data_IF_706166629057
#
_entry.id   IF_706166629057
#
_cell.length_a   1.000
_cell.length_b   1.000
_cell.length_c   1.000
_cell.angle_alpha   90.00
_cell.angle_beta   90.00
_cell.angle_gamma   90.00
#
_symmetry.space_group_name_H-M   'P 1'
#
loop_
_entity.id
_entity.type
_entity.pdbx_description
1 polymer ?
#
# COMPACT_ATOMS: atom_id res chain seq x y z
N UNK A 1 -26.93 0.16 -1.55
CA UNK A 1 -25.73 -0.52 -0.38
C UNK A 1 -24.88 -0.49 0.64
N UNK A 2 -24.61 -0.80 1.64
CA UNK A 2 -23.87 0.29 2.42
C UNK A 2 -22.50 -0.59 2.42
N UNK A 3 -21.36 0.75 1.81
CA UNK A 3 -20.87 0.11 1.75
C UNK A 3 -19.82 -0.48 3.22
N UNK A 4 -19.80 -1.67 3.25
CA UNK A 4 -18.68 -2.49 4.24
C UNK A 4 -17.43 -1.50 4.21
N UNK A 5 -16.93 -0.42 5.47
CA UNK A 5 -16.48 0.67 5.19
C UNK A 5 -14.99 -0.05 5.85
N UNK A 6 -14.49 -1.11 5.53
CA UNK A 6 -13.41 -1.76 6.10
C UNK A 6 -13.22 -2.38 4.81
N UNK A 7 -11.18 -2.03 4.90
CA UNK A 7 -10.67 -2.83 3.69
C UNK A 7 -10.29 -3.54 4.19
N UNK A 8 -10.78 -5.61 3.39
CA UNK A 8 -10.23 -6.88 3.60
C UNK A 8 -8.67 -6.44 3.51
N UNK A 9 -7.85 -7.18 4.00
CA UNK A 9 -6.61 -7.49 4.35
C UNK A 9 -5.59 -8.10 2.77
N UNK A 10 -6.82 -8.61 2.11
CA UNK A 10 -6.74 -9.17 0.89
C UNK A 10 -6.31 -8.00 -0.21
N UNK A 11 -7.23 -7.45 -0.38
CA UNK A 11 -6.89 -5.57 -1.16
C UNK A 11 -5.13 -5.58 -0.71
N UNK A 12 -4.42 -5.40 0.51
CA UNK A 12 -3.72 -5.18 1.16
C UNK A 12 -2.41 -6.03 0.71
N UNK A 13 -2.83 -7.09 0.44
CA UNK A 13 -1.85 -8.41 0.24
C UNK A 13 -1.82 -7.96 -1.51
N UNK A 14 -2.75 -7.69 -2.42
CA UNK A 14 -2.79 -7.38 -3.81
C UNK A 14 -2.04 -6.50 -4.10
N UNK A 15 -2.08 -5.02 -3.24
CA UNK A 15 -1.48 -3.91 -3.36
C UNK A 15 0.38 -4.27 -2.88
N UNK A 16 0.51 -5.41 -1.86
CA UNK A 16 1.69 -5.72 -1.89
C UNK A 16 2.52 -6.84 -3.05
N UNK A 17 1.87 -7.30 -3.88
CA UNK A 17 2.49 -7.59 -5.03
C UNK A 17 2.13 -6.92 -6.09
N UNK A 18 1.38 -5.98 -6.33
CA UNK A 18 2.04 -4.64 -7.60
C UNK A 18 3.38 -3.67 -7.27
N UNK A 19 3.29 -3.30 -5.94
CA UNK A 19 4.22 -3.13 -5.77
C UNK A 19 5.75 -3.93 -5.99
N UNK A 20 6.07 -5.29 -5.46
CA UNK A 20 6.80 -5.89 -5.59
C UNK A 20 6.93 -6.41 -6.93
N UNK A 21 6.01 -6.35 -7.78
CA UNK A 21 6.34 -6.48 -9.16
C UNK A 21 6.51 -4.98 -9.62
N UNK A 22 6.58 -3.97 -9.53
CA UNK A 22 6.73 -2.56 -9.64
C UNK A 22 8.44 -2.70 -9.08
N UNK A 23 8.83 -2.82 -8.11
CA UNK A 23 10.35 -2.74 -7.92
C UNK A 23 11.05 -3.86 -9.45
N UNK A 24 10.55 -4.13 -10.11
CA UNK A 24 11.48 -4.88 -11.11
C UNK A 24 11.62 -3.93 -11.73
N UNK A 25 10.95 -2.69 -12.36
CA UNK A 25 10.91 -1.84 -13.47
C UNK A 25 11.93 -0.58 -12.63
N UNK A 26 12.25 -0.75 -11.83
CA UNK A 26 12.72 0.84 -11.24
C UNK A 26 14.60 0.57 -11.66
N UNK A 27 15.47 1.73 -11.77
CA UNK A 27 16.50 1.76 -11.59
C UNK A 27 17.90 1.27 -10.70
N UNK A 28 18.75 1.03 -11.43
CA UNK A 28 19.35 -0.31 -11.03
C UNK A 28 20.23 0.29 -9.74
N UNK A 29 20.17 1.71 -9.08
CA UNK A 29 20.83 2.39 -8.51
C UNK A 29 19.62 2.40 -7.36
N UNK A 30 18.49 2.21 -7.74
CA UNK A 30 16.96 2.61 -6.39
C UNK A 30 17.78 1.46 -5.26
N UNK A 31 16.87 1.75 -3.99
CA UNK A 31 16.83 0.70 -3.70
C UNK A 31 16.65 -0.16 -3.28
N UNK A 32 16.63 -1.18 -3.59
CA UNK A 32 15.25 -2.56 -3.37
C UNK A 32 14.60 -2.64 -2.27
N UNK A 33 13.00 -2.80 -2.46
CA UNK A 33 12.13 -2.89 -1.27
C UNK A 33 11.32 -4.76 -1.22
N UNK A 34 11.61 -4.91 -0.34
CA UNK A 34 10.01 -6.53 -0.50
C UNK A 34 8.87 -5.70 0.60
N UNK A 35 7.84 -6.03 0.00
CA UNK A 35 7.02 -5.54 0.34
C UNK A 35 5.85 -7.18 0.93
N UNK A 36 5.92 -7.09 2.43
CA UNK A 36 5.79 -8.32 2.99
C UNK A 36 4.14 -8.56 2.90
N UNK A 37 3.26 -9.38 2.34
CA UNK A 37 1.96 -9.43 2.63
C UNK A 37 1.86 -9.80 4.33
N UNK A 38 0.23 -9.15 4.40
CA UNK A 38 -0.20 -9.66 5.86
C UNK A 38 -0.13 -10.95 5.96
N UNK A 39 -1.02 -11.85 5.09
CA UNK A 39 -1.33 -13.22 5.21
C UNK A 39 -0.40 -14.12 5.16
N UNK A 40 0.95 -13.74 4.79
CA UNK A 40 2.71 -14.51 5.06
C UNK A 40 2.83 -14.23 6.39
N UNK A 41 2.70 -12.95 7.30
CA UNK A 41 3.18 -13.20 8.08
C UNK A 41 2.44 -12.67 9.50
N UNK A 42 1.26 -13.06 9.51
CA UNK A 42 -0.51 -13.13 10.44
C UNK A 42 0.15 -14.07 11.12
N UNK A 43 0.33 -15.89 10.95
CA UNK A 43 -0.03 -16.64 11.24
C UNK A 43 1.26 -16.95 11.76
N UNK A 44 2.52 -16.01 11.66
CA UNK A 44 3.54 -16.56 12.51
C UNK A 44 4.15 -15.46 14.00
N UNK A 45 2.55 -14.67 13.71
CA UNK A 45 3.01 -13.69 15.50
C UNK A 45 1.81 -13.63 16.17
N UNK A 46 1.83 -15.29 16.65
CA UNK A 46 0.67 -15.95 17.80
C UNK A 46 1.61 -15.64 19.19
N UNK A 47 0.90 -14.66 19.97
CA UNK A 47 0.88 -14.31 21.17
C UNK A 47 0.82 -15.10 22.12
N UNK A 48 0.49 -16.29 21.44
CA UNK A 48 0.32 -17.55 23.26
C UNK A 48 1.33 -18.14 22.54
N UNK A 49 2.08 -18.31 21.68
CA UNK A 49 3.21 -19.77 21.07
C UNK A 49 4.61 -19.14 21.41
N UNK A 50 5.53 -19.64 22.01
CA UNK A 50 6.52 -19.41 21.67
C UNK A 50 7.48 -19.03 20.55
N UNK A 51 8.31 -17.90 20.07
CA UNK A 51 9.08 -18.15 18.95
C UNK A 51 9.40 -19.31 18.47
N UNK A 52 10.36 -19.99 18.94
CA UNK A 52 10.98 -21.31 18.62
C UNK A 52 9.91 -22.36 17.91
N UNK A 53 8.73 -22.10 18.25
CA UNK A 53 7.45 -22.66 17.58
C UNK A 53 6.71 -22.58 16.22
N UNK A 54 6.86 -20.61 16.15
CA UNK A 54 6.28 -19.84 15.09
C UNK A 54 7.30 -19.52 14.01
N UNK A 55 8.56 -19.86 14.61
CA UNK A 55 9.74 -19.31 13.50
C UNK A 55 9.91 -20.31 12.58
N UNK A 56 9.47 -21.38 11.87
CA UNK A 56 9.13 -22.31 10.73
C UNK A 56 8.25 -21.70 9.96
N UNK A 57 6.94 -21.03 10.48
CA UNK A 57 6.04 -20.24 9.53
C UNK A 57 6.13 -19.26 9.11
N UNK A 58 7.32 -18.81 9.74
CA UNK A 58 7.66 -17.35 9.27
C UNK A 58 9.06 -17.44 8.02
N UNK A 59 9.76 -17.89 8.87
CA UNK A 59 10.71 -19.07 7.45
C UNK A 59 10.53 -19.35 6.33
N UNK A 60 9.40 -20.54 6.09
CA UNK A 60 8.82 -20.48 5.17
C UNK A 60 8.25 -19.39 4.31
N UNK A 61 7.12 -19.06 4.89
CA UNK A 61 6.63 -17.42 4.36
C UNK A 61 7.61 -17.06 4.07
N UNK A 62 8.90 -15.99 4.31
CA UNK A 62 9.66 -15.23 4.24
C UNK A 62 10.55 -16.49 2.90
N UNK A 63 10.89 -17.26 2.86
CA UNK A 63 11.32 -18.06 1.55
C UNK A 63 10.53 -18.07 0.40
N UNK A 64 9.22 -18.49 0.51
CA UNK A 64 8.15 -18.51 -0.46
C UNK A 64 7.64 -16.81 -1.28
N UNK A 65 7.99 -15.57 -0.28
CA UNK A 65 7.81 -14.62 -0.72
C UNK A 65 9.28 -14.35 -1.38
N UNK A 66 10.35 -14.13 -1.18
CA UNK A 66 11.74 -14.17 -2.03
C UNK A 66 11.88 -15.30 -3.08
N UNK A 67 11.68 -16.36 -3.01
CA UNK A 67 11.21 -16.94 -4.10
C UNK A 67 10.73 -16.13 -5.52
N UNK A 68 9.51 -16.05 -5.09
CA UNK A 68 8.78 -15.30 -6.17
C UNK A 68 9.12 -13.63 -6.77
N UNK A 69 9.82 -13.02 -5.53
CA UNK A 69 10.58 -11.49 -5.75
C UNK A 69 12.07 -11.69 -5.22
N UNK A 70 12.68 -12.22 -6.00
CA UNK A 70 14.44 -12.56 -5.54
C UNK A 70 14.93 -11.31 -4.97
N UNK A 71 15.29 -11.02 -4.13
CA UNK A 71 15.81 -9.44 -3.40
C UNK A 71 17.25 -9.99 -3.54
N UNK A 72 18.13 -9.70 -3.87
CA UNK A 72 19.70 -9.68 -3.72
C UNK A 72 20.26 -9.20 -2.55
N UNK A 73 19.88 -7.94 -2.33
CA UNK A 73 20.17 -7.18 -0.97
C UNK A 73 19.35 -6.44 0.34
N UNK A 74 19.50 -6.72 1.12
CA UNK A 74 18.88 -6.14 2.31
C UNK A 74 19.73 -4.79 2.94
N UNK A 75 19.82 -3.94 2.75
CA UNK A 75 20.41 -2.87 3.00
C UNK A 75 19.67 -1.77 4.11
N UNK A 76 18.85 -1.87 4.04
CA UNK A 76 18.19 -1.05 5.34
C UNK A 76 17.00 -1.65 6.10
N UNK A 77 17.14 -1.22 7.55
CA UNK A 77 16.13 -1.90 8.63
C UNK A 77 15.85 -0.77 9.83
N UNK A 78 15.06 0.15 9.67
CA UNK A 78 14.58 1.34 10.24
C UNK A 78 13.73 0.48 11.64
N UNK A 79 14.35 0.93 13.02
CA UNK A 79 13.51 1.13 14.26
C UNK A 79 13.81 2.07 15.26
N UNK A 80 12.91 2.20 15.56
CA UNK A 80 13.09 3.47 16.91
C UNK A 80 12.46 3.51 18.11
N UNK A 81 11.83 4.36 18.95
CA UNK A 81 10.72 4.21 19.95
C UNK A 81 10.00 3.58 20.63
N UNK A 82 9.45 3.30 22.05
CA UNK A 82 8.65 2.20 21.82
C UNK A 82 7.55 1.94 21.95
N UNK A 83 7.28 0.81 20.68
CA UNK A 83 6.01 0.54 20.06
C UNK A 83 4.90 -0.22 20.90
N UNK A 84 5.36 -0.66 22.10
CA UNK A 84 4.45 -1.73 23.32
C UNK A 84 3.19 -1.42 23.58
N UNK A 85 2.81 -0.04 23.67
CA UNK A 85 1.35 0.21 23.94
C UNK A 85 0.21 0.11 22.84
N UNK A 86 0.87 -0.05 21.94
CA UNK A 86 -0.23 -0.10 20.65
C UNK A 86 -0.25 -1.44 20.00
N UNK A 87 0.52 -2.09 19.79
CA UNK A 87 0.99 -2.99 19.19
C UNK A 87 1.27 -4.43 20.07
N UNK A 88 1.85 -4.34 21.69
CA UNK A 88 1.79 -5.37 22.45
C UNK A 88 3.17 -5.82 22.29
N UNK A 89 3.21 -7.15 21.99
CA UNK A 89 4.18 -8.07 22.07
C UNK A 89 4.70 -8.32 20.34
N UNK A 90 3.89 -8.10 19.39
CA UNK A 90 3.80 -8.43 17.74
C UNK A 90 4.71 -7.77 16.98
N UNK A 91 5.65 -6.66 17.37
CA UNK A 91 6.64 -6.42 16.75
C UNK A 91 8.25 -6.60 17.55
N UNK A 92 7.90 -7.02 18.59
CA UNK A 92 9.16 -7.70 19.38
C UNK A 92 8.77 -9.69 19.19
N UNK A 93 7.87 -10.11 18.45
CA UNK A 93 8.03 -11.63 17.93
C UNK A 93 8.70 -11.76 16.35
N UNK A 94 7.81 -10.15 15.53
CA UNK A 94 8.62 -10.16 14.63
C UNK A 94 10.25 -9.35 14.06
N UNK A 95 10.16 -9.12 14.86
CA UNK A 95 11.25 -8.63 15.52
C UNK A 95 12.90 -9.73 15.45
N UNK A 96 12.52 -10.60 16.22
CA UNK A 96 12.97 -11.89 16.85
C UNK A 96 13.07 -13.08 15.96
N UNK A 97 12.18 -12.82 15.13
CA UNK A 97 12.06 -13.97 13.98
C UNK A 97 12.64 -13.61 13.05
N UNK A 98 12.62 -12.46 12.68
CA UNK A 98 14.05 -11.60 11.79
C UNK A 98 15.21 -11.51 11.92
N UNK A 99 15.95 -11.59 13.12
CA UNK A 99 16.86 -11.72 13.41
C UNK A 99 17.49 -12.98 13.71
N UNK A 100 17.02 -14.41 13.73
CA UNK A 100 16.69 -15.59 13.52
C UNK A 100 16.77 -16.07 12.12
N UNK A 101 16.10 -15.36 11.28
CA UNK A 101 16.24 -15.38 10.39
C UNK A 101 17.44 -15.53 9.09
N UNK A 102 18.01 -14.19 9.92
CA UNK A 102 19.48 -12.97 9.15
C UNK A 102 20.80 -14.16 9.82
N UNK A 103 20.51 -14.74 10.87
CA UNK A 103 21.40 -15.44 11.15
C UNK A 103 21.26 -16.85 10.72
N UNK A 104 20.14 -17.71 10.28
CA UNK A 104 20.17 -18.78 9.89
C UNK A 104 20.61 -18.79 8.07
N UNK A 105 20.02 -17.70 7.44
CA UNK A 105 20.90 -17.29 6.12
C UNK A 105 21.97 -16.47 6.18
N UNK A 106 23.14 -16.59 7.30
CA UNK A 106 24.41 -16.60 7.15
C UNK A 106 24.87 -15.12 7.42
N UNK A 107 23.88 -14.07 7.42
CA UNK A 107 24.21 -12.68 7.56
C UNK A 107 24.20 -12.32 9.42
N UNK A 108 25.59 -12.74 9.53
CA UNK A 108 25.87 -13.08 11.29
C UNK A 108 26.04 -11.69 11.43
N UNK A 109 26.63 -10.37 11.09
CA UNK A 109 26.98 -9.39 11.23
C UNK A 109 25.97 -8.40 11.03
N UNK A 110 24.99 -8.40 10.54
CA UNK A 110 23.68 -7.84 9.94
C UNK A 110 22.64 -8.12 10.98
N UNK A 111 22.57 -9.36 11.80
CA UNK A 111 21.89 -10.23 12.18
C UNK A 111 22.09 -9.21 13.98
N UNK A 112 23.64 -9.48 14.00
CA UNK A 112 23.73 -8.56 15.55
C UNK A 112 23.59 -6.78 15.41
N UNK A 113 23.44 -6.42 14.28
CA UNK A 113 23.02 -4.97 14.03
C UNK A 113 21.64 -4.80 14.30
N UNK A 114 20.82 -5.37 13.68
CA UNK A 114 19.20 -5.54 13.48
C UNK A 114 19.08 -5.77 14.95
N UNK A 115 19.53 -7.13 15.58
CA UNK A 115 19.88 -7.53 17.14
C UNK A 115 19.50 -5.95 18.17
N UNK A 116 20.02 -5.04 18.31
CA UNK A 116 20.04 -4.08 19.21
C UNK A 116 19.60 -2.68 18.72
N UNK A 117 18.76 -3.04 17.68
CA UNK A 117 17.60 -1.93 17.08
C UNK A 117 16.59 -2.21 17.87
N UNK A 118 15.38 -1.08 18.09
CA UNK A 118 13.96 -1.31 18.81
C UNK A 118 13.10 -1.22 18.47
N UNK A 119 12.07 -1.38 17.88
CA UNK A 119 10.81 -1.49 17.52
C UNK A 119 10.56 -0.03 17.80
N UNK A 120 10.22 0.89 17.17
CA UNK A 120 9.58 2.07 17.10
C UNK A 120 7.80 2.07 16.67
N UNK A 121 7.47 2.70 17.92
CA UNK A 121 6.16 3.53 16.88
C UNK A 121 6.37 5.25 16.16
N UNK A 122 6.21 5.56 15.29
CA UNK A 122 6.47 6.64 14.10
C UNK A 122 5.77 7.70 14.55
N UNK A 123 5.97 8.80 15.00
CA UNK A 123 5.20 9.98 14.87
C UNK A 123 5.04 10.56 13.94
N UNK A 124 3.79 11.00 13.03
CA UNK A 124 3.65 11.68 12.08
C UNK A 124 2.38 12.64 11.87
N UNK A 125 3.13 13.90 11.12
CA UNK A 125 1.93 14.92 11.38
C UNK A 125 0.45 14.21 10.67
N UNK A 126 0.44 13.47 9.93
CA UNK A 126 -1.11 12.86 8.93
C UNK A 126 -1.76 11.74 9.96
N UNK A 127 -1.29 11.51 11.58
CA UNK A 127 -2.14 10.43 12.43
C UNK A 127 -3.12 10.93 12.15
N UNK A 128 -4.24 9.57 12.25
CA UNK A 128 -5.82 9.77 13.06
C UNK A 128 -5.95 9.07 14.21
N UNK A 129 -6.83 9.58 15.17
CA UNK A 129 -6.84 8.89 16.43
C UNK A 129 -7.86 7.84 16.40
N UNK A 130 -9.46 8.38 15.49
CA UNK A 130 -10.13 7.37 15.29
C UNK A 130 -10.74 7.05 13.90
N UNK A 131 -9.47 6.83 12.87
CA UNK A 131 -10.16 6.47 11.67
C UNK A 131 -9.83 4.66 11.98
N UNK A 132 -10.60 3.73 12.06
CA UNK A 132 -10.26 2.52 11.60
C UNK A 132 -10.69 2.27 10.21
N UNK A 133 -11.51 3.27 9.50
CA UNK A 133 -11.75 2.43 8.11
C UNK A 133 -11.10 3.00 7.03
N UNK A 134 -10.46 3.44 7.51
CA UNK A 134 -9.38 3.99 6.30
C UNK A 134 -7.62 3.76 6.86
N UNK A 135 -7.57 2.81 7.75
CA UNK A 135 -6.64 2.28 8.04
C UNK A 135 -5.63 1.46 6.97
N UNK A 136 -6.38 0.63 6.09
CA UNK A 136 -5.60 -0.27 4.50
C UNK A 136 -4.95 1.22 3.71
N UNK A 137 -5.90 2.29 3.77
CA UNK A 137 -5.47 3.33 2.26
C UNK A 137 -4.34 4.19 3.34
N UNK A 138 -4.24 4.26 4.71
CA UNK A 138 -3.04 4.75 4.72
C UNK A 138 -1.55 4.16 4.96
N UNK A 139 -2.37 2.36 5.15
CA UNK A 139 -0.88 1.59 4.79
C UNK A 139 -0.38 1.08 3.60
N UNK A 140 -1.20 1.51 2.80
CA UNK A 140 -0.65 1.28 0.82
C UNK A 140 -0.04 2.72 0.65
N UNK A 141 -0.58 3.73 1.40
CA UNK A 141 0.20 5.21 1.13
C UNK A 141 1.84 4.62 1.64
N UNK A 142 1.75 4.20 2.75
CA UNK A 142 3.02 4.50 3.51
C UNK A 142 3.51 3.57 2.49
N UNK A 143 3.63 2.73 2.21
CA UNK A 143 4.45 1.10 1.59
C UNK A 143 5.02 2.24 0.28
N UNK A 144 4.02 2.97 -0.82
CA UNK A 144 4.28 3.66 -1.41
C UNK A 144 5.83 4.91 -0.86
N UNK A 145 5.08 5.68 0.39
CA UNK A 145 6.31 6.92 -0.18
C UNK A 145 7.12 6.49 1.30
N UNK A 146 7.11 5.79 1.80
CA UNK A 146 8.39 5.05 3.16
C UNK A 146 9.79 4.73 2.26
N UNK A 147 10.50 5.49 2.22
CA UNK A 147 12.13 4.83 1.95
C UNK A 147 12.94 4.35 2.54
N UNK A 148 12.36 4.15 4.06
CA UNK A 148 13.60 4.21 5.22
C UNK A 148 14.31 4.84 5.50
N UNK A 149 13.57 6.19 5.63
CA UNK A 149 14.50 8.05 6.28
C UNK A 149 13.12 8.20 7.13
N UNK A 150 12.63 8.04 8.19
CA UNK A 150 12.15 8.54 8.93
C UNK A 150 11.73 10.08 9.48
N UNK A 151 12.51 10.56 9.11
CA UNK A 151 13.47 12.13 10.02
C UNK A 151 13.10 12.62 8.49
N UNK A 152 12.86 12.38 7.27
CA UNK A 152 12.74 13.36 5.99
C UNK A 152 11.19 12.79 6.01
N UNK A 153 10.78 11.99 6.20
CA UNK A 153 9.35 11.22 5.59
C UNK A 153 8.01 11.86 5.43
N UNK A 154 7.77 12.12 4.40
CA UNK A 154 6.68 12.92 4.01
C UNK A 154 5.41 12.12 2.59
N UNK A 155 4.49 11.80 3.32
CA UNK A 155 3.17 10.92 2.90
C UNK A 155 2.12 11.79 2.11
N UNK A 156 2.36 13.04 1.86
CA UNK A 156 1.77 14.28 1.14
C UNK A 156 0.19 14.22 1.64
N UNK A 157 0.40 13.89 3.27
CA UNK A 157 -1.18 13.76 3.87
C UNK A 157 -1.25 14.31 4.89
N UNK A 158 -2.02 15.78 4.85
CA UNK A 158 -2.42 16.85 5.50
C UNK A 158 -2.72 16.60 6.81
N UNK A 159 -2.81 16.98 8.31
CA UNK A 159 -3.21 16.71 9.24
C UNK A 159 -4.78 16.49 9.25
N UNK A 160 -5.20 15.48 10.02
CA UNK A 160 -6.30 15.00 10.21
C UNK A 160 -7.69 16.18 10.36
N UNK A 161 -8.62 15.70 8.98
CA UNK A 161 -9.44 16.70 9.50
C UNK A 161 -10.28 16.86 7.62
N UNK A 162 -10.96 18.11 7.47
CA UNK A 162 -11.49 17.70 5.93
C UNK A 162 -11.02 17.64 4.33
N UNK A 163 -10.09 18.25 4.82
CA UNK A 163 -8.33 17.95 3.63
C UNK A 163 -7.92 16.81 3.45
N UNK A 164 -7.43 16.13 4.42
CA UNK A 164 -7.26 14.65 4.17
C UNK A 164 -7.96 14.45 4.16
N UNK A 165 -9.25 13.84 4.55
CA UNK A 165 -10.74 13.42 3.99
C UNK A 165 -10.77 13.25 2.72
N UNK A 166 -10.41 14.55 2.57
CA UNK A 166 -10.71 15.05 0.17
C UNK A 166 -9.33 13.87 -0.31
N UNK A 167 -8.01 14.04 0.46
CA UNK A 167 -7.04 12.98 -0.04
C UNK A 167 -7.20 11.78 0.49
N UNK A 168 -7.78 11.23 0.97
CA UNK A 168 -8.20 9.68 1.38
C UNK A 168 -8.92 9.34 0.46
N UNK A 169 -10.39 10.05 -0.19
CA UNK A 169 -10.98 9.40 -0.52
C UNK A 169 -10.26 9.83 -2.28
N UNK A 170 -9.35 10.52 -2.97
CA UNK A 170 -8.78 10.33 -3.70
C UNK A 170 -8.17 9.55 -4.15
N UNK A 171 -6.88 8.77 -2.98
CA UNK A 171 -6.23 7.79 -2.81
C UNK A 171 -7.10 6.66 -2.57
N UNK A 172 -8.25 6.21 -2.40
CA UNK A 172 -9.43 5.20 -2.59
C UNK A 172 -9.14 5.41 -4.61
N UNK A 173 -9.53 6.20 -5.13
CA UNK A 173 -9.84 6.14 -5.91
C UNK A 173 -8.90 5.56 -7.21
N UNK A 174 -7.38 5.84 -6.86
CA UNK A 174 -6.11 5.70 -7.44
C UNK A 174 -5.40 4.53 -6.98
N UNK A 175 -5.50 3.77 -5.91
CA UNK A 175 -5.50 2.71 -5.76
C UNK A 175 -6.05 1.62 -6.12
N UNK A 176 -7.75 1.67 -6.05
CA UNK A 176 -8.70 0.97 -7.04
C UNK A 176 -8.59 0.68 -8.55
N UNK A 177 -8.45 1.70 -8.92
CA UNK A 177 -7.46 2.08 -10.03
C UNK A 177 -6.54 1.25 -10.54
N UNK A 178 -5.54 1.51 -9.98
CA UNK A 178 -4.36 1.05 -10.39
C UNK A 178 -4.23 -0.71 -10.01
N UNK A 179 -5.22 -1.01 -9.04
CA UNK A 179 -5.10 -2.63 -8.78
C UNK A 179 -6.12 -3.53 -10.07
N UNK A 180 -7.11 -2.58 -10.39
CA UNK A 180 -8.12 -3.48 -11.28
C UNK A 180 -7.27 -3.21 -12.96
N UNK A 181 -6.73 -1.83 -13.25
CA UNK A 181 -5.95 -2.07 -14.44
C UNK A 181 -4.45 -2.42 -14.11
N UNK A 182 -4.18 -2.94 -13.84
CA UNK A 182 -2.51 -4.01 -13.48
C UNK A 182 -2.44 -4.66 -14.17
N UNK A 183 -1.24 -4.78 -14.64
CA UNK A 183 -0.97 -5.57 -15.57
C UNK A 183 -1.12 -7.02 -15.21
N UNK A 184 -0.78 -7.37 -14.07
CA UNK A 184 -1.04 -8.66 -13.12
C UNK A 184 -1.92 -9.29 -13.04
N UNK A 185 -3.25 -8.12 -13.39
CA UNK A 185 -4.35 -8.87 -13.04
C UNK A 185 -5.43 -9.75 -13.75
N UNK A 186 -5.22 -11.07 -13.86
CA UNK A 186 -5.57 -11.70 -15.09
C UNK A 186 -6.76 -11.42 -15.74
N UNK A 187 -7.80 -10.39 -15.01
CA UNK A 187 -9.28 -10.06 -15.63
C UNK A 187 -9.02 -8.55 -16.02
N UNK A 188 -8.06 -8.14 -16.18
CA UNK A 188 -7.74 -6.92 -16.51
C UNK A 188 -7.97 -6.54 -17.56
N UNK A 189 -8.11 -7.10 -18.89
CA UNK A 189 -8.84 -6.39 -19.79
C UNK A 189 -10.28 -6.07 -19.80
N UNK A 190 -11.24 -7.75 -19.48
CA UNK A 190 -12.23 -7.41 -19.36
C UNK A 190 -13.03 -6.43 -17.78
N UNK A 191 -12.38 -6.16 -16.96
CA UNK A 191 -12.38 -4.93 -15.92
C UNK A 191 -12.22 -3.68 -17.24
N UNK A 192 -11.37 -3.50 -17.95
CA UNK A 192 -11.31 -2.03 -18.68
C UNK A 192 -12.32 -2.07 -19.64
N UNK A 193 -12.72 -3.04 -20.41
CA UNK A 193 -13.76 -3.15 -21.44
C UNK A 193 -15.30 -3.10 -20.66
N UNK A 194 -15.43 -3.19 -19.31
CA UNK A 194 -16.40 -2.57 -18.70
C UNK A 194 -16.34 -1.67 -18.58
N UNK A 195 -15.44 -1.27 -17.60
CA UNK A 195 -15.01 0.49 -17.36
C UNK A 195 -15.26 1.41 -18.58
N UNK A 196 -14.91 0.84 -19.96
CA UNK A 196 -15.09 1.81 -21.16
C UNK A 196 -16.44 1.85 -21.89
N UNK A 197 -17.39 0.76 -21.09
CA UNK A 197 -18.68 0.63 -21.50
C UNK A 197 -19.76 1.60 -20.30
N UNK A 198 -19.16 1.23 -19.26
CA UNK A 198 -20.47 1.91 -17.93
C UNK A 198 -19.96 3.70 -18.67
N UNK A 199 -18.10 3.84 -18.84
CA UNK A 199 -18.22 5.38 -19.19
C UNK A 199 -18.87 5.86 -20.26
N UNK A 200 -19.53 5.40 -21.48
CA UNK A 200 -20.03 5.56 -22.69
C UNK A 200 -21.48 5.64 -22.57
N UNK A 201 -21.82 5.09 -21.25
CA UNK A 201 -23.02 5.32 -20.73
C UNK A 201 -23.68 6.11 -20.17
N UNK A 202 -22.59 6.34 -19.35
CA UNK A 202 -22.48 7.52 -18.18
C UNK A 202 -22.69 8.96 -19.51
N UNK A 203 -21.68 8.77 -20.24
CA UNK A 203 -21.62 10.09 -21.24
C UNK A 203 -22.88 10.06 -22.11
N UNK A 204 -23.52 9.17 -22.56
CA UNK A 204 -24.95 9.34 -23.09
C UNK A 204 -26.08 9.57 -22.08
N UNK A 205 -26.11 9.14 -20.72
CA UNK A 205 -27.28 9.13 -19.84
C UNK A 205 -26.68 11.11 -19.63
N UNK A 206 -25.45 11.81 -19.32
CA UNK A 206 -24.90 12.87 -19.27
C UNK A 206 -25.69 13.68 -20.51
N UNK A 207 -25.17 13.27 -21.46
CA UNK A 207 -25.75 13.78 -22.81
C UNK A 207 -27.46 14.31 -22.91
N UNK A 208 -28.31 13.02 -22.43
CA UNK A 208 -29.89 12.96 -22.30
C UNK A 208 -30.02 14.15 -21.45
N UNK A 209 -29.57 13.91 -20.12
CA UNK A 209 -29.76 14.83 -19.30
C UNK A 209 -29.41 16.48 -19.48
N UNK A 210 -28.56 16.86 -20.21
CA UNK A 210 -28.16 18.26 -20.91
C UNK A 210 -29.07 18.67 -21.74
N UNK A 211 -29.20 17.82 -22.87
CA UNK A 211 -30.07 17.73 -23.84
C UNK A 211 -31.46 18.24 -23.16
N UNK A 212 -31.99 17.41 -22.44
CA UNK A 212 -33.24 17.59 -21.74
C UNK A 212 -33.47 18.88 -21.42
N UNK A 213 -32.34 19.57 -20.34
CA UNK A 213 -31.71 20.68 -19.91
C UNK A 213 -31.40 22.08 -21.01
N UNK A 214 -31.12 21.61 -22.24
CA UNK A 214 -30.61 22.61 -23.13
C UNK A 214 -32.14 22.87 -24.27
N UNK A 215 -32.80 21.59 -24.12
CA UNK A 215 -34.21 22.26 -24.71
C UNK A 215 -34.86 23.04 -23.65
N UNK A 216 -34.52 23.47 -22.59
CA UNK A 216 -34.63 24.63 -21.73
C UNK A 216 -34.13 25.88 -22.10
N UNK A 217 -32.65 26.00 -22.76
CA UNK A 217 -31.97 26.81 -22.96
C UNK A 217 -30.96 26.36 -23.73
N UNK A 218 -30.70 26.63 -25.24
CA UNK A 218 -29.56 26.90 -25.89
C UNK A 218 -28.38 27.55 -25.94
N UNK A 219 -27.09 26.81 -25.72
CA UNK A 219 -25.93 26.74 -27.02
C UNK A 219 -24.99 25.62 -26.40
N UNK A 220 -23.98 25.46 -27.99
CA UNK A 220 -22.56 25.14 -27.86
C UNK A 220 -22.42 23.79 -27.22
N UNK A 221 -21.65 23.29 -28.30
CA UNK A 221 -20.86 21.62 -28.02
C UNK A 221 -19.19 21.90 -28.47
N UNK A 222 -18.40 21.36 -27.71
CA UNK A 222 -17.33 20.83 -27.96
C UNK A 222 -16.73 19.78 -27.63
N UNK A 223 -16.08 18.68 -28.49
CA UNK A 223 -15.69 17.40 -28.25
C UNK A 223 -14.12 17.70 -27.47
N UNK A 224 -13.91 17.13 -26.11
CA UNK A 224 -13.05 16.45 -25.44
C UNK A 224 -12.68 15.11 -25.51
N UNK A 225 -11.32 14.95 -26.27
CA UNK A 225 -10.64 13.24 -26.11
C UNK A 225 -9.64 13.13 -24.89
N UNK A 226 -9.82 11.90 -23.98
CA UNK A 226 -9.63 11.47 -22.54
C UNK A 226 -8.44 10.78 -22.76
N UNK A 227 -7.35 10.95 -22.45
CA UNK A 227 -6.31 10.22 -22.46
C UNK A 227 -5.21 9.64 -21.14
N UNK A 228 -5.48 8.27 -21.00
CA UNK A 228 -5.05 7.75 -19.83
C UNK A 228 -3.85 7.56 -19.58
N UNK A 229 -3.58 8.26 -17.95
CA UNK A 229 -1.93 8.66 -17.28
C UNK A 229 -1.09 7.52 -17.41
N UNK A 230 -0.02 7.68 -17.82
CA UNK A 230 1.32 6.62 -17.90
C UNK A 230 2.14 6.43 -16.68
N UNK A 231 2.03 7.69 -16.09
CA UNK A 231 2.68 8.07 -14.70
C UNK A 231 1.89 7.99 -13.65
N UNK A 232 1.88 6.79 -12.63
CA UNK A 232 1.36 7.02 -11.31
C UNK A 232 2.15 7.86 -10.34
N UNK A 233 3.22 8.79 -10.71
CA UNK A 233 3.54 9.78 -9.38
C UNK A 233 2.83 11.29 -9.63
N UNK A 234 1.52 11.06 -9.27
CA UNK A 234 1.10 12.46 -8.49
C UNK A 234 1.56 12.93 -7.88
N UNK A 235 1.94 14.42 -7.67
CA UNK A 235 2.28 15.38 -6.48
C UNK A 235 0.78 16.09 -6.52
N UNK A 236 0.72 15.76 -5.03
CA UNK A 236 -0.44 16.90 -4.95
C UNK A 236 -0.25 18.48 -4.82
N UNK A 237 -1.27 18.83 -5.78
CA UNK A 237 -0.24 20.65 -5.62
C UNK A 237 -1.21 21.37 -4.56
N UNK A 238 -0.20 22.01 -3.77
CA UNK A 238 -0.10 22.80 -2.38
C UNK A 238 -0.82 24.01 -3.00
N UNK A 239 -2.51 24.09 -2.59
CA UNK A 239 -3.42 24.77 -2.06
C UNK A 239 -3.63 25.56 -0.87
#
# INVERSE_FOLDING_TARGET
MKSNTKLYYSIIDTWSTILNDSENYKADESPMRLFCTVGGLIWSLDLNKKVALTYPIFESNVNDMLSKYPTRKLQHVDMGEDSKAYYGKIPSILHSHFVKYLQWKGFQIKSQIVRKLKPSYLSMPWQTKRNSNDCGIFRMRHMETYKGDPKNWEADLRKEGSGQYKQIFKLRAKYNNAILSSGINEKRNKVITEAQDLFKDDAHHTLIKVAKTKVGNAEGSNKKSVTFSSKLTTKFDVA
#
